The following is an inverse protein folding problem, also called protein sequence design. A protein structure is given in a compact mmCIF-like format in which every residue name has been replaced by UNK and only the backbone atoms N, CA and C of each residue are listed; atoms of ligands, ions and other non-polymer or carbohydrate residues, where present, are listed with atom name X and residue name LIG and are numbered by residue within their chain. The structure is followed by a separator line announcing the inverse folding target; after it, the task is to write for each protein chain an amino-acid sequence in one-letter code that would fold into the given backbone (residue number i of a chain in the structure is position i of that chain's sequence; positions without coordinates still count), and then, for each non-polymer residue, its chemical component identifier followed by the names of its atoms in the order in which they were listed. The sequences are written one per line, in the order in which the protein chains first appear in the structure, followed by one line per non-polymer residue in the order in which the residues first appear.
data_IF_205048837119
#
_entry.id   IF_205048837119
#
_cell.length_a   1.000
_cell.length_b   1.000
_cell.length_c   1.000
_cell.angle_alpha   90.00
_cell.angle_beta   90.00
_cell.angle_gamma   90.00
#
_symmetry.space_group_name_H-M   'P 1'
#
loop_
_entity.id
_entity.type
_entity.pdbx_description
1 polymer ?
#
# COMPACT_ATOMS: atom_id res chain seq x y z
N UNK A 1 10.57 -3.08 71.35
CA UNK A 1 10.69 -3.48 69.31
C UNK A 1 9.30 -4.19 69.28
N UNK A 2 8.52 -3.44 68.58
CA UNK A 2 7.89 -3.93 68.25
C UNK A 2 7.65 -4.55 66.78
N UNK A 3 7.25 -5.25 66.52
CA UNK A 3 7.15 -6.33 64.88
C UNK A 3 5.95 -5.93 64.43
N UNK A 4 5.63 -5.52 63.47
CA UNK A 4 4.42 -4.93 62.73
C UNK A 4 4.57 -6.08 61.12
N UNK A 5 3.60 -6.77 61.72
CA UNK A 5 3.61 -7.87 60.34
C UNK A 5 1.68 -7.52 60.34
N UNK A 6 1.73 -6.80 58.87
CA UNK A 6 0.06 -6.47 58.08
C UNK A 6 0.12 -7.20 56.89
N UNK A 7 -0.71 -7.87 56.67
CA UNK A 7 -2.05 -8.22 55.35
C UNK A 7 -1.63 -8.47 53.96
N UNK A 8 -1.18 -9.39 53.78
CA UNK A 8 -1.73 -9.96 52.48
C UNK A 8 -2.92 -9.32 51.81
N UNK A 9 -2.59 -8.96 50.68
CA UNK A 9 -4.05 -8.85 49.93
C UNK A 9 -3.37 -9.77 48.52
N UNK A 10 -4.72 -10.52 48.51
CA UNK A 10 -4.59 -12.10 47.46
C UNK A 10 -5.77 -11.00 46.27
N UNK A 11 -5.27 -10.14 45.76
CA UNK A 11 -5.64 -9.93 43.90
C UNK A 11 -6.13 -10.82 43.39
N UNK A 12 -7.10 -11.28 42.94
CA UNK A 12 -7.21 -12.43 41.75
C UNK A 12 -6.88 -11.92 40.50
N UNK A 13 -5.83 -12.39 39.98
CA UNK A 13 -5.26 -12.30 38.55
C UNK A 13 -6.37 -13.03 37.80
N UNK A 14 -7.31 -12.69 37.26
CA UNK A 14 -8.24 -13.76 36.51
C UNK A 14 -7.60 -13.40 34.75
N UNK A 15 -6.78 -14.34 34.76
CA UNK A 15 -5.90 -15.12 33.43
C UNK A 15 -7.19 -15.37 32.07
N UNK A 16 -7.97 -14.32 31.63
CA UNK A 16 -8.52 -14.58 30.48
C UNK A 16 -7.53 -15.38 29.29
N UNK A 17 -7.35 -16.90 29.50
CA UNK A 17 -6.54 -17.09 28.26
C UNK A 17 -7.47 -17.44 26.42
N UNK A 18 -7.47 -16.56 25.96
CA UNK A 18 -7.88 -16.48 24.74
C UNK A 18 -6.52 -16.81 24.14
N UNK A 19 -6.62 -18.46 24.34
CA UNK A 19 -5.99 -19.38 22.93
C UNK A 19 -7.02 -19.70 21.42
N UNK A 20 -6.36 -18.77 20.77
CA UNK A 20 -7.12 -18.97 19.37
C UNK A 20 -6.15 -18.26 18.42
N UNK A 21 -5.27 -18.84 17.30
CA UNK A 21 -5.00 -18.65 16.51
C UNK A 21 -4.14 -17.40 16.33
N UNK A 22 -2.49 -17.47 16.98
CA UNK A 22 -1.67 -16.86 15.85
C UNK A 22 -1.43 -17.62 14.17
N UNK A 23 -2.45 -16.83 13.12
CA UNK A 23 -2.19 -16.51 12.40
C UNK A 23 -0.64 -16.03 12.09
N UNK A 24 0.53 -16.60 11.18
CA UNK A 24 2.02 -16.39 11.11
C UNK A 24 1.84 -15.09 10.85
N UNK A 25 2.19 -13.78 11.50
CA UNK A 25 2.21 -12.64 11.22
C UNK A 25 3.29 -12.50 10.78
N UNK A 26 3.59 -12.59 9.39
CA UNK A 26 4.55 -11.66 8.90
C UNK A 26 4.46 -10.20 8.06
N UNK A 27 5.30 -9.66 9.04
CA UNK A 27 5.08 -8.66 8.45
C UNK A 27 6.01 -8.16 7.26
N UNK A 28 5.03 -7.55 6.60
CA UNK A 28 5.62 -7.73 4.78
C UNK A 28 7.11 -6.42 4.88
N UNK A 29 7.28 -6.04 5.75
CA UNK A 29 8.71 -5.34 6.26
C UNK A 29 9.71 -6.66 5.76
N UNK A 30 9.92 -7.43 6.43
CA UNK A 30 10.75 -8.39 6.31
C UNK A 30 11.06 -9.40 5.02
N UNK A 31 9.98 -9.33 4.43
CA UNK A 31 9.57 -10.50 3.06
C UNK A 31 10.43 -9.97 1.90
N UNK A 32 10.63 -8.71 1.59
CA UNK A 32 11.56 -7.86 0.40
C UNK A 32 12.95 -7.42 0.81
N UNK A 33 14.09 -8.01 0.58
CA UNK A 33 15.33 -8.08 0.17
C UNK A 33 15.74 -9.10 -0.89
N UNK A 34 14.94 -9.44 -2.28
CA UNK A 34 15.50 -9.54 -3.65
C UNK A 34 16.77 -8.66 -3.69
N UNK A 35 17.67 -8.41 -2.54
CA UNK A 35 18.89 -7.93 -3.60
C UNK A 35 19.59 -9.36 -4.61
N UNK A 36 18.81 -8.95 -5.82
CA UNK A 36 19.46 -9.50 -7.03
C UNK A 36 20.26 -8.36 -7.47
N UNK A 37 21.62 -8.59 -6.84
CA UNK A 37 23.16 -7.84 -7.60
C UNK A 37 23.02 -8.15 -8.74
N UNK A 38 23.46 -7.27 -9.61
CA UNK A 38 24.20 -7.46 -10.69
C UNK A 38 22.91 -7.80 -12.25
N UNK A 39 22.80 -6.87 -12.34
CA UNK A 39 22.87 -6.94 -14.35
C UNK A 39 22.36 -7.94 -14.56
N UNK A 40 22.05 -8.72 -14.16
CA UNK A 40 21.35 -9.77 -15.23
C UNK A 40 20.48 -9.61 -16.57
N UNK A 41 20.76 -9.28 -17.40
CA UNK A 41 19.63 -8.88 -18.56
C UNK A 41 18.11 -9.05 -18.11
N UNK A 42 17.63 -8.44 -18.01
CA UNK A 42 16.18 -8.00 -18.00
C UNK A 42 15.40 -7.96 -19.82
N UNK A 43 15.96 -8.99 -20.25
CA UNK A 43 15.71 -9.88 -21.44
C UNK A 43 14.31 -9.77 -21.43
N UNK A 44 12.87 -8.81 -21.72
CA UNK A 44 12.17 -9.27 -21.40
C UNK A 44 11.75 -10.89 -21.78
N UNK A 45 10.75 -11.87 -20.75
CA UNK A 45 10.19 -13.02 -20.95
C UNK A 45 9.47 -12.72 -22.65
N UNK A 46 9.60 -13.35 -23.43
CA UNK A 46 9.07 -13.73 -24.89
C UNK A 46 7.29 -12.58 -24.46
N UNK A 47 6.75 -12.18 -25.20
CA UNK A 47 5.58 -11.88 -25.20
C UNK A 47 4.55 -13.12 -25.45
N UNK A 48 5.28 -14.29 -26.24
CA UNK A 48 5.00 -15.92 -26.59
C UNK A 48 4.91 -16.58 -25.47
N UNK A 49 4.07 -17.30 -25.08
CA UNK A 49 4.06 -18.72 -24.26
C UNK A 49 5.59 -18.97 -23.18
N UNK A 50 5.61 -18.50 -22.43
CA UNK A 50 6.43 -18.77 -21.15
C UNK A 50 6.19 -19.75 -20.54
N UNK A 51 6.65 -20.79 -19.98
CA UNK A 51 6.19 -21.79 -18.91
C UNK A 51 6.47 -21.02 -17.35
N UNK A 52 5.90 -21.87 -16.06
CA UNK A 52 5.91 -21.34 -14.84
C UNK A 52 7.07 -21.06 -14.57
N UNK A 53 8.13 -22.51 -14.83
CA UNK A 53 9.39 -22.39 -14.69
C UNK A 53 10.22 -21.59 -15.25
N UNK A 54 10.08 -21.02 -16.35
CA UNK A 54 10.87 -19.83 -17.12
C UNK A 54 10.49 -18.71 -16.30
N UNK A 55 9.39 -18.39 -15.94
CA UNK A 55 8.91 -16.71 -15.12
C UNK A 55 9.65 -17.11 -13.76
N UNK A 56 9.24 -18.17 -12.88
CA UNK A 56 10.00 -18.05 -11.69
C UNK A 56 11.74 -18.11 -12.00
N UNK A 57 12.19 -18.74 -12.87
CA UNK A 57 13.42 -18.81 -12.93
C UNK A 57 13.86 -17.21 -13.08
N UNK A 58 13.46 -16.60 -14.00
CA UNK A 58 13.58 -14.66 -14.54
C UNK A 58 13.14 -13.89 -13.33
N UNK A 59 12.74 -14.45 -12.08
CA UNK A 59 12.29 -13.83 -10.82
C UNK A 59 10.92 -13.25 -10.83
N UNK A 60 10.09 -13.88 -11.18
CA UNK A 60 8.64 -13.54 -11.59
C UNK A 60 7.86 -14.40 -10.36
N UNK A 61 6.76 -13.91 -9.82
CA UNK A 61 6.08 -14.44 -8.77
C UNK A 61 4.45 -15.27 -9.61
N UNK A 62 4.63 -16.56 -9.16
CA UNK A 62 3.41 -16.95 -9.89
C UNK A 62 2.24 -17.36 -8.43
N UNK A 63 0.72 -16.75 -8.52
CA UNK A 63 -0.32 -17.06 -7.72
C UNK A 63 -1.78 -16.79 -8.42
N UNK A 64 -3.15 -17.19 -6.92
CA UNK A 64 -4.19 -16.99 -7.34
C UNK A 64 -4.55 -15.80 -7.79
N UNK A 65 -4.39 -15.20 -8.67
CA UNK A 65 -4.46 -13.78 -8.68
C UNK A 65 -5.82 -13.54 -9.12
N UNK A 66 -6.02 -14.15 -10.20
CA UNK A 66 -6.96 -13.61 -11.34
C UNK A 66 -8.73 -14.45 -10.87
N UNK A 67 -8.10 -15.89 -10.35
CA UNK A 67 -8.96 -17.10 -10.33
C UNK A 67 -8.19 -17.50 -8.82
N UNK A 68 -9.37 -19.09 -8.62
CA UNK A 68 -9.23 -19.51 -7.24
C UNK A 68 -8.42 -20.83 -7.96
N UNK A 69 -8.30 -21.26 -9.08
CA UNK A 69 -8.26 -22.23 -9.76
C UNK A 69 -7.48 -22.80 -11.15
N UNK A 70 -6.82 -21.00 -11.40
CA UNK A 70 -5.65 -21.27 -11.66
C UNK A 70 -4.79 -20.21 -11.40
N UNK A 71 -3.42 -20.36 -11.71
CA UNK A 71 -2.14 -19.63 -11.46
C UNK A 71 -2.20 -18.40 -12.40
N UNK A 72 -2.02 -16.83 -12.29
CA UNK A 72 -1.30 -16.01 -12.85
C UNK A 72 0.24 -15.86 -12.27
N UNK A 73 0.97 -15.70 -13.04
CA UNK A 73 2.08 -15.05 -13.11
C UNK A 73 2.52 -13.42 -13.34
N UNK A 74 3.40 -13.15 -12.68
CA UNK A 74 3.98 -12.00 -13.04
C UNK A 74 5.17 -11.22 -12.74
N UNK A 75 5.58 -10.46 -13.54
CA UNK A 75 7.11 -10.60 -14.47
C UNK A 75 7.44 -8.97 -14.19
N UNK A 76 8.13 -8.39 -13.29
CA UNK A 76 8.33 -7.14 -13.26
C UNK A 76 9.64 -6.81 -13.83
N UNK A 77 9.01 -5.24 -14.80
CA UNK A 77 10.29 -4.89 -15.57
C UNK A 77 10.78 -3.53 -15.31
N UNK A 78 11.81 -2.58 -15.14
CA UNK A 78 11.84 -1.52 -15.47
C UNK A 78 11.81 -0.41 -16.60
N UNK A 79 11.01 -0.08 -16.73
CA UNK A 79 10.69 1.13 -17.98
C UNK A 79 10.67 2.35 -17.34
N UNK A 80 12.51 3.10 -17.35
CA UNK A 80 12.54 4.62 -16.90
C UNK A 80 11.93 4.79 -15.72
N UNK A 81 10.97 5.82 -15.34
CA UNK A 81 10.49 6.37 -14.15
C UNK A 81 9.15 5.67 -14.20
N UNK A 82 8.90 4.39 -14.47
CA UNK A 82 7.77 3.57 -14.33
C UNK A 82 8.07 1.96 -13.86
N UNK A 83 7.57 1.41 -13.42
CA UNK A 83 7.44 0.21 -12.83
C UNK A 83 6.72 -0.44 -13.91
N UNK A 84 6.56 -1.59 -14.77
CA UNK A 84 6.23 -2.40 -15.55
C UNK A 84 5.67 -3.91 -14.73
N UNK A 85 4.40 -4.22 -14.34
CA UNK A 85 4.12 -6.06 -14.54
C UNK A 85 3.25 -6.23 -15.57
N UNK A 86 4.31 -7.53 -16.18
CA UNK A 86 3.45 -8.32 -16.75
C UNK A 86 3.11 -9.63 -16.53
N UNK A 87 1.44 -8.87 -16.63
CA UNK A 87 0.61 -10.31 -15.96
C UNK A 87 0.51 -11.70 -17.29
N UNK A 88 0.96 -13.13 -16.84
CA UNK A 88 0.66 -13.98 -17.58
C UNK A 88 -0.59 -15.28 -17.21
N UNK A 89 -0.95 -15.53 -17.77
CA UNK A 89 -1.93 -16.53 -17.63
C UNK A 89 -1.78 -17.76 -18.03
N UNK A 90 -2.57 -18.87 -17.43
CA UNK A 90 -1.86 -20.31 -18.15
C UNK A 90 -2.98 -20.55 -19.04
N UNK A 91 -2.93 -21.06 -20.19
CA UNK A 91 -3.82 -21.56 -21.20
C UNK A 91 -4.14 -23.03 -20.29
N UNK A 92 -5.43 -23.82 -21.50
CA UNK A 92 -5.13 -25.03 -20.96
C UNK A 92 -4.39 -25.88 -21.58
N UNK A 93 -3.15 -25.53 -22.21
CA UNK A 93 -1.94 -26.57 -21.92
C UNK A 93 -1.34 -26.06 -21.35
N UNK A 94 -1.39 -25.39 -20.34
CA UNK A 94 -0.67 -24.92 -19.29
C UNK A 94 0.76 -23.71 -19.49
N UNK A 95 0.69 -23.34 -20.54
CA UNK A 95 1.39 -22.12 -21.25
C UNK A 95 1.10 -21.34 -21.40
N UNK A 96 1.65 -20.05 -20.43
CA UNK A 96 1.86 -18.73 -19.75
C UNK A 96 1.55 -17.94 -20.96
N UNK A 97 0.67 -16.85 -21.51
CA UNK A 97 1.04 -15.80 -22.18
C UNK A 97 0.81 -14.65 -21.61
N UNK A 98 1.19 -13.48 -21.91
CA UNK A 98 1.21 -12.05 -21.29
C UNK A 98 -0.07 -11.93 -21.73
N UNK A 99 -0.92 -11.26 -20.93
CA UNK A 99 -2.64 -11.22 -20.85
C UNK A 99 -2.70 -9.61 -20.85
N UNK A 100 -1.88 -9.28 -19.85
CA UNK A 100 -2.01 -7.28 -19.17
C UNK A 100 -0.74 -6.77 -18.83
N UNK A 101 -0.51 -5.92 -18.83
CA UNK A 101 0.29 -5.39 -18.33
C UNK A 101 -0.07 -3.98 -17.57
N UNK A 102 0.52 -3.61 -15.99
CA UNK A 102 0.41 -3.00 -14.69
C UNK A 102 1.85 -2.04 -15.26
N UNK A 103 0.76 -0.68 -15.51
CA UNK A 103 2.35 0.49 -15.21
C UNK A 103 2.13 1.64 -14.11
N UNK A 104 2.59 1.29 -13.17
CA UNK A 104 2.69 2.51 -12.32
C UNK A 104 3.94 3.48 -11.97
N UNK A 105 3.63 4.77 -12.12
CA UNK A 105 4.47 5.74 -11.75
C UNK A 105 5.50 5.34 -10.68
N UNK A 106 6.94 5.55 -10.76
CA UNK A 106 7.78 5.48 -9.78
C UNK A 106 9.24 5.90 -10.12
N UNK A 107 9.61 6.71 -8.95
CA UNK A 107 11.10 6.92 -9.05
C UNK A 107 12.28 5.79 -8.73
N UNK A 108 13.15 5.99 -9.66
CA UNK A 108 14.33 5.00 -9.28
C UNK A 108 13.73 3.82 -9.85
N UNK A 109 12.28 3.43 -9.98
CA UNK A 109 12.06 1.56 -10.51
C UNK A 109 12.40 0.59 -9.25
N UNK A 110 12.29 1.45 -8.14
CA UNK A 110 12.32 0.53 -7.17
C UNK A 110 11.04 0.16 -6.40
N UNK A 111 10.47 -0.98 -6.83
CA UNK A 111 9.15 -1.52 -6.42
C UNK A 111 9.67 -2.92 -5.80
N UNK A 112 8.81 -3.46 -4.44
CA UNK A 112 8.05 -4.60 -4.24
C UNK A 112 7.22 -4.63 -4.61
N UNK A 113 6.88 -5.90 -4.64
CA UNK A 113 5.48 -6.54 -5.37
C UNK A 113 5.39 -7.72 -4.23
N UNK A 114 4.04 -7.57 -3.47
CA UNK A 114 3.60 -9.01 -2.71
C UNK A 114 2.30 -9.48 -3.42
N UNK A 115 2.07 -10.57 -2.75
CA UNK A 115 0.58 -10.78 -3.07
C UNK A 115 -0.35 -11.45 -1.62
N UNK A 116 -1.36 -11.46 -1.38
CA UNK A 116 -2.47 -11.50 -0.49
C UNK A 116 -3.61 -11.42 -0.49
N UNK A 117 -4.09 -12.21 0.05
CA UNK A 117 -5.44 -12.57 -0.11
C UNK A 117 -6.64 -11.38 0.87
N UNK A 118 -6.56 -10.47 0.15
CA UNK A 118 -7.02 -9.12 1.07
C UNK A 118 -8.80 -8.89 1.33
N UNK A 119 -9.24 -9.85 0.52
CA UNK A 119 -10.84 -9.57 0.12
C UNK A 119 -11.17 -11.10 0.88
N UNK A 120 -10.55 -11.85 1.23
CA UNK A 120 -10.77 -12.61 1.71
C UNK A 120 -12.10 -13.75 1.06
N UNK A 121 -11.40 -13.70 -0.67
CA UNK A 121 -12.01 -14.35 -1.50
C UNK A 121 -11.56 -15.74 -1.92
N UNK A 122 -10.34 -15.85 -1.26
CA UNK A 122 -9.35 -16.62 -1.66
C UNK A 122 -8.31 -16.64 -3.06
N UNK A 123 -8.92 -15.33 -3.35
CA UNK A 123 -8.07 -14.85 -5.14
C UNK A 123 -6.90 -13.49 -4.55
N UNK A 124 -6.07 -13.81 -4.56
CA UNK A 124 -4.75 -12.66 -4.26
C UNK A 124 -4.83 -11.15 -5.32
N UNK A 125 -4.61 -10.54 -4.26
CA UNK A 125 -4.03 -9.15 -4.54
C UNK A 125 -2.97 -9.00 -4.59
N UNK A 126 -2.52 -7.98 -5.50
CA UNK A 126 -1.13 -7.20 -5.62
C UNK A 126 -0.94 -6.03 -4.37
N UNK A 127 0.06 -6.70 -3.91
CA UNK A 127 0.89 -5.35 -3.30
C UNK A 127 1.97 -4.83 -3.85
N UNK A 128 1.62 -3.54 -3.80
CA UNK A 128 3.11 -2.67 -4.57
C UNK A 128 3.43 -1.61 -3.77
N UNK A 129 4.46 -1.80 -2.99
CA UNK A 129 5.06 -0.40 -2.41
C UNK A 129 6.17 -0.26 -3.48
N UNK A 130 5.96 0.99 -4.21
CA UNK A 130 6.87 1.70 -4.82
C UNK A 130 7.19 2.99 -4.36
N UNK A 131 8.28 3.79 -5.31
CA UNK A 131 8.63 5.48 -4.59
C UNK A 131 7.56 6.18 -5.28
N UNK A 132 7.25 6.99 -4.44
CA UNK A 132 6.65 8.30 -5.30
C UNK A 132 7.38 9.36 -5.93
N UNK A 133 6.77 10.02 -4.82
CA UNK A 133 7.63 11.50 -4.90
C UNK A 133 9.09 11.12 -4.29
N UNK A 134 10.54 11.27 -4.89
CA UNK A 134 11.63 11.21 -4.33
C UNK A 134 12.25 12.42 -5.41
N UNK A 135 13.23 13.31 -4.35
CA UNK A 135 13.81 14.33 -5.19
C UNK A 135 14.64 15.30 -3.86
N UNK A 136 14.70 16.73 -4.21
CA UNK A 136 15.21 17.19 -3.39
C UNK A 136 15.43 17.30 -2.18
N UNK A 137 15.98 16.52 -1.11
CA UNK A 137 15.55 16.28 0.12
C UNK A 137 14.23 15.73 0.63
N UNK A 138 13.87 14.93 -0.81
CA UNK A 138 12.16 14.29 -0.14
C UNK A 138 12.31 12.42 -0.13
N UNK A 139 11.66 11.89 0.33
CA UNK A 139 11.49 10.57 -0.07
C UNK A 139 10.53 10.15 0.34
N UNK A 140 9.50 9.71 -0.44
CA UNK A 140 7.85 9.14 -0.60
C UNK A 140 7.99 7.55 -0.87
N UNK A 141 7.26 7.44 -0.47
CA UNK A 141 6.84 5.77 -0.70
C UNK A 141 5.03 5.72 -0.75
N UNK A 142 4.97 4.80 -1.65
CA UNK A 142 3.28 4.74 -1.72
C UNK A 142 3.34 3.00 -1.74
N UNK A 143 1.94 2.22 -0.74
CA UNK A 143 1.46 1.33 -0.96
C UNK A 143 -0.06 0.96 -2.17
N UNK A 144 0.09 0.97 -3.33
CA UNK A 144 -0.66 0.39 -4.30
C UNK A 144 -1.21 -0.89 -3.72
N UNK A 145 -2.73 -1.16 -3.88
CA UNK A 145 -2.93 -2.49 -3.57
C UNK A 145 -4.25 -2.62 -5.04
N UNK A 146 -4.24 -3.78 -5.63
CA UNK A 146 -4.95 -3.81 -6.89
C UNK A 146 -5.50 -5.24 -6.80
N UNK A 147 -6.62 -5.72 -7.48
CA UNK A 147 -7.24 -6.91 -7.14
C UNK A 147 -8.18 -7.05 -8.39
N UNK A 148 -8.19 -8.39 -8.91
CA UNK A 148 -8.89 -8.31 -9.85
C UNK A 148 -10.73 -8.60 -9.81
N UNK A 149 -10.80 -7.06 -10.68
CA UNK A 149 -12.47 -7.41 -10.73
C UNK A 149 -13.10 -8.31 -12.22
N UNK A 150 -13.81 -8.52 -11.91
CA UNK A 150 -15.06 -9.22 -12.85
C UNK A 150 -16.57 -9.21 -12.65
N UNK A 151 -17.19 -8.10 -13.14
CA UNK A 151 -18.56 -7.60 -12.72
C UNK A 151 -19.66 -8.60 -12.88
N UNK A 152 -19.21 -10.05 -14.21
CA UNK A 152 -20.36 -10.57 -14.05
C UNK A 152 -19.05 -11.78 -14.94
N UNK A 153 -20.25 -13.02 -14.99
CA UNK A 153 -19.80 -13.98 -15.71
C UNK A 153 -19.27 -13.98 -17.13
N UNK A 154 -18.57 -13.91 -17.94
CA UNK A 154 -17.96 -13.61 -19.39
C UNK A 154 -17.70 -12.13 -19.74
N UNK A 155 -17.69 -11.01 -18.38
CA UNK A 155 -16.13 -10.19 -18.09
C UNK A 155 -15.29 -10.06 -18.50
N UNK A 156 -14.71 -9.41 -19.52
CA UNK A 156 -12.90 -10.61 -19.50
C UNK A 156 -12.05 -9.47 -18.41
N UNK A 157 -12.67 -9.10 -17.58
CA UNK A 157 -12.55 -8.32 -16.32
C UNK A 157 -10.86 -7.53 -16.23
N UNK A 158 -10.50 -7.09 -15.17
CA UNK A 158 -9.56 -6.34 -15.37
C UNK A 158 -8.68 -5.92 -13.69
N UNK A 159 -7.48 -5.53 -14.11
CA UNK A 159 -7.09 -5.20 -12.42
C UNK A 159 -8.02 -3.82 -12.11
N UNK A 160 -8.32 -3.63 -10.73
CA UNK A 160 -8.69 -2.23 -10.19
C UNK A 160 -7.98 -1.90 -9.20
N UNK A 161 -7.31 -1.02 -9.18
CA UNK A 161 -6.71 -0.04 -8.11
C UNK A 161 -8.00 -0.28 -6.50
N UNK A 162 -7.83 -0.68 -5.66
CA UNK A 162 -8.40 -0.95 -4.62
C UNK A 162 -7.74 -0.03 -2.94
N UNK A 163 -6.91 0.33 -3.38
CA UNK A 163 -6.31 1.09 -2.14
C UNK A 163 -5.09 1.38 -2.49
N UNK A 164 -4.37 2.71 -2.05
CA UNK A 164 -3.49 3.71 -2.41
C UNK A 164 -3.21 4.84 -1.22
N UNK A 165 -1.79 4.23 -0.60
CA UNK A 165 -1.81 5.15 0.35
C UNK A 165 -0.40 5.94 0.42
N UNK A 166 0.41 6.82 0.72
CA UNK A 166 1.73 7.41 1.18
C UNK A 166 2.17 6.52 2.88
N UNK A 167 2.65 5.60 2.79
CA UNK A 167 3.49 4.31 3.62
C UNK A 167 4.68 4.99 4.28
N UNK A 168 5.24 5.50 3.51
CA UNK A 168 6.31 6.56 3.80
C UNK A 168 6.57 7.52 3.44
N UNK A 169 6.76 8.71 4.49
CA UNK A 169 6.86 10.33 3.59
C UNK A 169 7.89 10.83 4.55
N UNK A 170 9.87 11.17 4.35
CA UNK A 170 10.22 12.13 4.86
C UNK A 170 10.47 13.11 3.89
N UNK A 171 10.93 14.27 4.57
CA UNK A 171 11.47 15.82 4.01
C UNK A 171 12.55 16.00 4.92
N UNK A 172 13.63 16.76 4.42
CA UNK A 172 14.83 17.05 5.46
C UNK A 172 15.26 18.38 4.36
N UNK A 173 14.69 19.41 4.32
CA UNK A 173 15.10 21.04 3.84
C UNK A 173 15.41 21.94 4.67
N UNK A 174 16.72 22.37 4.89
CA UNK A 174 16.65 23.83 5.75
C UNK A 174 16.25 24.02 6.92
N UNK A 175 16.69 22.65 7.67
CA UNK A 175 16.61 22.34 9.12
C UNK A 175 15.09 22.28 9.67
N UNK A 176 14.33 22.21 8.29
CA UNK A 176 13.40 21.06 8.82
C UNK A 176 13.38 19.51 8.12
N UNK A 177 13.22 18.93 9.26
CA UNK A 177 12.58 17.38 9.07
C UNK A 177 11.37 17.24 9.38
N UNK A 178 10.61 16.68 8.63
CA UNK A 178 9.31 16.10 8.59
C UNK A 178 9.48 14.62 8.13
N UNK A 179 8.85 13.54 9.41
CA UNK A 179 8.96 12.40 9.16
C UNK A 179 7.11 11.83 9.27
N UNK A 180 6.77 10.86 8.13
CA UNK A 180 5.69 9.89 8.63
C UNK A 180 5.70 8.87 8.09
N UNK A 181 5.60 7.73 8.94
CA UNK A 181 5.80 6.33 9.01
C UNK A 181 4.18 5.74 9.34
N UNK A 182 3.91 4.82 8.32
CA UNK A 182 2.58 4.07 8.72
C UNK A 182 2.65 2.47 8.61
N UNK A 183 2.10 2.13 9.46
CA UNK A 183 2.13 0.75 9.28
C UNK A 183 0.52 0.17 9.01
N UNK A 184 0.35 -0.81 8.43
CA UNK A 184 -0.87 -1.27 7.72
C UNK A 184 -1.21 -2.66 7.89
N UNK A 185 -2.44 -3.02 8.54
CA UNK A 185 -2.68 -4.23 8.91
C UNK A 185 -3.41 -4.42 7.75
N UNK A 186 -3.75 -5.71 7.04
CA UNK A 186 -4.56 -6.53 6.04
C UNK A 186 -5.71 -7.69 6.97
N UNK A 187 -6.81 -7.07 7.23
CA UNK A 187 -7.73 -8.13 7.76
C UNK A 187 -8.92 -8.80 7.20
N UNK A 188 -8.39 -10.13 6.53
CA UNK A 188 -9.81 -10.11 5.17
C UNK A 188 -10.70 -11.33 6.12
N UNK A 189 -10.44 -11.33 7.53
CA UNK A 189 -11.12 -12.22 8.05
C UNK A 189 -12.97 -11.50 9.31
N UNK A 190 -12.66 -10.16 8.77
CA UNK A 190 -13.89 -9.70 8.98
C UNK A 190 -14.63 -9.61 8.04
N UNK A 191 -16.04 -9.43 8.41
CA UNK A 191 -16.70 -9.11 6.97
C UNK A 191 -17.67 -8.07 7.41
N UNK A 192 -17.37 -6.85 6.72
CA UNK A 192 -16.28 -6.76 5.52
C UNK A 192 -15.25 -6.98 5.67
N UNK A 193 -13.97 -6.77 4.65
CA UNK A 193 -12.66 -7.31 5.15
C UNK A 193 -12.20 -5.36 5.76
N UNK A 194 -11.11 -5.33 6.43
CA UNK A 194 -10.34 -4.24 6.39
C UNK A 194 -9.51 -3.95 6.22
N UNK A 195 -8.96 -3.05 5.94
CA UNK A 195 -7.18 -2.39 6.40
C UNK A 195 -7.31 -1.19 7.59
N UNK A 196 -6.37 -1.57 8.65
CA UNK A 196 -6.30 -0.92 9.55
C UNK A 196 -4.52 -0.36 9.06
N UNK A 197 -4.62 1.52 9.48
CA UNK A 197 -3.80 2.07 9.45
C UNK A 197 -3.40 2.86 10.71
N UNK A 198 -2.04 2.29 11.09
CA UNK A 198 -1.28 3.35 12.12
C UNK A 198 -0.44 4.39 11.75
N UNK A 199 -0.58 5.60 12.06
CA UNK A 199 0.14 7.12 11.66
C UNK A 199 1.22 6.92 12.81
N UNK A 200 2.53 7.29 12.34
CA UNK A 200 3.13 8.08 13.14
C UNK A 200 3.95 9.12 12.26
N UNK A 201 3.54 10.74 13.46
CA UNK A 201 4.38 11.47 12.41
C UNK A 201 5.25 12.47 13.43
N UNK A 202 6.20 13.01 12.93
CA UNK A 202 7.31 13.97 13.82
C UNK A 202 7.74 14.87 12.92
N UNK A 203 8.04 16.25 13.41
CA UNK A 203 8.79 17.05 12.69
C UNK A 203 9.77 17.55 14.19
N UNK A 204 10.90 17.81 13.20
CA UNK A 204 12.00 19.07 14.17
C UNK A 204 12.36 19.93 13.21
N UNK A 205 11.77 20.80 13.68
CA UNK A 205 12.48 22.74 12.93
C UNK A 205 13.95 23.23 13.90
N UNK A 206 14.33 24.14 13.15
CA UNK A 206 15.15 24.33 14.06
C UNK A 206 14.55 25.67 14.66
N UNK A 207 13.66 26.20 14.43
CA UNK A 207 12.65 27.31 15.01
C UNK A 207 11.60 26.58 15.86
N UNK A 208 11.36 25.57 15.75
CA UNK A 208 10.08 25.49 16.82
C UNK A 208 10.23 23.63 17.45
N UNK A 209 9.66 23.49 19.02
CA UNK A 209 9.83 22.90 19.76
C UNK A 209 9.47 21.23 18.74
N UNK A 210 9.70 20.04 18.61
CA UNK A 210 10.14 19.26 18.21
C UNK A 210 8.32 18.61 18.60
N UNK A 211 7.71 18.00 17.76
CA UNK A 211 6.25 17.64 17.54
C UNK A 211 6.49 16.02 17.09
N UNK A 212 5.70 15.52 17.50
CA UNK A 212 4.98 14.10 17.50
C UNK A 212 3.64 13.83 17.65
N UNK A 213 2.99 13.05 16.47
CA UNK A 213 1.99 12.75 16.74
C UNK A 213 1.44 11.49 15.66
N UNK A 214 0.42 10.09 16.94
CA UNK A 214 0.02 9.47 16.28
C UNK A 214 -1.49 9.29 16.23
N UNK A 215 -2.20 8.25 15.03
CA UNK A 215 -3.16 8.57 15.18
C UNK A 215 -3.61 7.04 14.37
N UNK A 216 -4.83 6.06 14.34
CA UNK A 216 -5.06 4.89 13.52
C UNK A 216 -6.61 5.19 12.46
N UNK A 217 -6.73 5.04 12.08
CA UNK A 217 -7.44 4.89 10.68
C UNK A 217 -8.03 3.38 10.05
N UNK A 218 -9.25 3.38 10.12
CA UNK A 218 -10.24 2.23 9.66
C UNK A 218 -10.45 2.57 8.47
N UNK A 219 -10.12 1.83 7.66
CA UNK A 219 -10.85 1.39 6.13
C UNK A 219 -11.79 0.06 5.77
N UNK A 220 -12.62 0.44 5.43
CA UNK A 220 -13.56 -0.74 5.33
C UNK A 220 -14.30 -1.38 3.86
N UNK A 221 -13.66 -2.24 2.94
CA UNK A 221 -14.03 -2.62 2.25
C UNK A 221 -15.77 -2.31 1.80
N UNK A 222 -15.53 -1.50 0.58
CA UNK A 222 -16.88 -1.08 -0.40
C UNK A 222 -17.14 -1.96 -1.17
N UNK A 223 -18.27 -2.72 -1.67
CA UNK A 223 -18.12 -3.94 -2.76
C UNK A 223 -18.72 -3.28 -3.65
N UNK A 224 -19.40 -1.84 -3.35
CA UNK A 224 -20.30 -1.43 -5.05
C UNK A 224 -19.07 -0.59 -5.34
N UNK A 225 -17.98 0.09 -4.73
CA UNK A 225 -17.11 0.63 -5.43
C UNK A 225 -15.67 0.10 -5.66
N UNK A 226 -15.84 -1.31 -5.31
CA UNK A 226 -14.51 -2.14 -5.37
C UNK A 226 -13.58 -1.40 -5.48
N UNK A 227 -13.40 -0.68 -3.69
CA UNK A 227 -12.44 0.04 -3.25
C UNK A 227 -12.49 -0.32 -1.49
N UNK A 228 -11.44 0.03 -0.45
CA UNK A 228 -11.50 0.10 0.43
C UNK A 228 -11.46 1.91 1.02
N UNK A 229 -12.83 2.34 2.18
CA UNK A 229 -12.96 3.62 2.12
C UNK A 229 -12.96 3.62 3.75
N UNK A 230 -12.96 5.04 3.89
CA UNK A 230 -12.86 5.31 5.57
C UNK A 230 -14.60 5.82 5.74
N UNK A 231 -15.31 5.15 6.54
CA UNK A 231 -16.98 5.40 6.22
C UNK A 231 -17.34 6.82 7.12
N UNK A 232 -16.14 7.24 7.93
CA UNK A 232 -16.36 8.26 9.03
C UNK A 232 -15.43 9.72 8.34
N UNK A 233 -14.97 9.61 6.93
CA UNK A 233 -13.66 10.41 6.36
C UNK A 233 -14.20 12.32 6.26
N UNK A 234 -15.56 12.06 6.25
CA UNK A 234 -16.13 13.47 5.83
C UNK A 234 -16.34 14.25 7.12
N UNK A 235 -16.45 13.46 8.04
CA UNK A 235 -16.51 13.96 9.63
C UNK A 235 -15.23 14.14 10.17
N UNK A 236 -14.11 13.26 9.93
CA UNK A 236 -12.92 13.27 10.18
C UNK A 236 -12.34 14.94 9.82
N UNK A 237 -12.73 15.06 8.26
CA UNK A 237 -12.32 16.23 7.54
C UNK A 237 -12.58 17.41 8.58
N UNK A 238 -14.23 17.36 9.14
CA UNK A 238 -14.64 18.15 9.72
C UNK A 238 -14.62 18.05 10.69
N UNK A 239 -13.80 17.67 11.65
CA UNK A 239 -13.75 17.34 12.90
C UNK A 239 -11.94 18.13 12.99
N UNK A 240 -11.11 17.55 12.32
CA UNK A 240 -10.01 18.54 12.26
C UNK A 240 -9.64 20.19 12.53
N UNK A 241 -9.77 20.36 13.59
CA UNK A 241 -9.45 22.00 14.21
C UNK A 241 -7.92 22.51 13.58
N UNK A 242 -7.78 23.76 13.41
CA UNK A 242 -6.38 24.09 13.00
C UNK A 242 -5.50 24.13 14.41
N UNK A 243 -4.95 23.08 14.32
CA UNK A 243 -4.00 22.76 15.15
C UNK A 243 -2.95 22.13 14.22
N UNK A 244 -1.84 22.10 14.63
CA UNK A 244 -0.46 21.24 13.56
C UNK A 244 -1.03 19.90 13.14
N UNK A 245 -1.15 19.12 14.13
CA UNK A 245 -1.18 17.79 13.87
C UNK A 245 -3.19 17.56 12.89
N UNK A 246 -3.76 18.06 13.25
CA UNK A 246 -5.23 18.22 12.61
C UNK A 246 -5.19 18.73 11.17
N UNK A 247 -3.89 19.69 10.81
CA UNK A 247 -3.73 20.26 9.43
C UNK A 247 -2.71 18.86 8.66
N UNK A 248 -2.22 18.32 9.67
CA UNK A 248 -1.50 16.68 8.90
C UNK A 248 -2.53 15.80 8.40
N UNK A 249 -3.52 15.81 9.51
CA UNK A 249 -4.53 14.53 9.40
C UNK A 249 -5.37 15.45 7.96
N UNK A 250 -6.03 16.72 7.77
CA UNK A 250 -7.08 16.83 7.37
C UNK A 250 -6.15 16.65 6.12
N UNK A 251 -4.87 16.90 5.54
CA UNK A 251 -4.37 17.03 4.38
C UNK A 251 -4.77 15.53 3.88
N UNK A 252 -4.11 14.74 4.50
CA UNK A 252 -3.94 12.94 4.18
C UNK A 252 -5.57 12.60 3.73
N UNK A 253 -6.44 13.07 4.50
CA UNK A 253 -8.04 13.09 4.79
C UNK A 253 -8.18 13.49 3.20
N UNK A 254 -8.07 14.65 2.64
CA UNK A 254 -8.65 15.34 1.74
C UNK A 254 -7.86 14.71 0.62
N UNK A 255 -6.09 14.41 0.20
CA UNK A 255 -5.98 13.86 -0.71
C UNK A 255 -6.40 12.35 -1.03
N UNK A 256 -7.05 11.77 0.20
CA UNK A 256 -7.79 9.97 -0.13
C UNK A 256 -9.16 10.87 -0.87
N UNK A 257 -9.54 11.81 -0.32
CA UNK A 257 -10.92 12.03 -1.04
C UNK A 257 -10.83 12.24 -2.80
N UNK A 258 -10.17 13.12 -2.48
CA UNK A 258 -9.50 13.70 -4.39
C UNK A 258 -9.92 12.30 -5.12
N UNK A 259 -8.36 11.27 -4.58
CA UNK A 259 -8.05 10.15 -5.04
C UNK A 259 -9.39 9.17 -5.61
N UNK A 260 -10.54 9.37 -4.69
CA UNK A 260 -11.51 8.60 -4.21
C UNK A 260 -12.66 9.03 -5.89
N UNK A 261 -11.94 10.12 -6.52
CA UNK A 261 -12.76 10.95 -7.29
C UNK A 261 -12.42 10.49 -8.61
N UNK A 262 -11.33 10.03 -8.66
CA UNK A 262 -10.57 9.42 -9.91
C UNK A 262 -10.95 7.94 -9.89
N UNK A 263 -11.87 7.40 -10.71
CA UNK A 263 -12.51 5.90 -11.25
C UNK A 263 -11.95 5.55 -12.61
N UNK A 264 -10.89 6.39 -13.20
CA UNK A 264 -10.38 5.95 -14.38
C UNK A 264 -8.89 6.14 -14.37
N UNK A 265 -8.00 5.24 -13.97
CA UNK A 265 -7.22 4.30 -14.28
C UNK A 265 -6.88 3.83 -16.02
N UNK A 266 -7.73 4.77 -17.08
CA UNK A 266 -7.22 4.29 -18.24
C UNK A 266 -5.62 4.00 -18.15
N UNK A 267 -5.46 2.99 -19.15
CA UNK A 267 -3.68 2.61 -19.18
C UNK A 267 -2.97 3.90 -19.74
N UNK A 268 -2.00 4.60 -18.57
CA UNK A 268 -1.33 5.80 -18.78
C UNK A 268 -0.39 5.50 -19.85
N UNK A 269 -0.78 4.08 -20.69
CA UNK A 269 0.15 3.67 -21.87
C UNK A 269 0.49 4.58 -23.08
N UNK A 270 -0.66 5.11 -23.14
CA UNK A 270 -0.68 5.92 -24.82
C UNK A 270 -0.22 7.30 -24.85
N UNK A 271 -0.30 8.16 -23.32
CA UNK A 271 0.13 9.45 -23.36
C UNK A 271 1.51 9.68 -23.67
N UNK A 272 1.83 10.05 -24.60
CA UNK A 272 3.17 10.52 -24.85
C UNK A 272 4.05 11.73 -23.46
N UNK A 273 4.89 12.55 -24.37
CA UNK A 273 5.95 12.79 -23.47
C UNK A 273 5.78 14.38 -22.76
N UNK A 274 4.18 14.08 -22.53
CA UNK A 274 3.51 15.46 -21.82
C UNK A 274 2.41 14.69 -20.66
N UNK A 275 2.95 13.92 -19.64
CA UNK A 275 2.76 13.04 -18.61
C UNK A 275 2.43 14.20 -17.68
N UNK A 276 1.30 15.06 -17.69
CA UNK A 276 1.32 15.80 -16.77
C UNK A 276 1.04 15.15 -15.24
N UNK A 277 2.19 14.86 -14.62
CA UNK A 277 2.93 14.64 -13.44
C UNK A 277 1.61 15.78 -12.75
N UNK A 278 0.29 15.03 -12.25
CA UNK A 278 -0.42 15.92 -11.47
C UNK A 278 0.74 16.22 -10.35
N UNK A 279 0.92 17.53 -10.31
CA UNK A 279 1.96 18.07 -9.22
C UNK A 279 0.76 17.92 -8.25
N UNK A 280 1.67 16.82 -7.32
CA UNK A 280 1.26 16.75 -6.08
C UNK A 280 1.15 17.84 -5.07
N UNK A 281 0.61 18.99 -5.21
CA UNK A 281 0.07 20.09 -4.05
C UNK A 281 0.89 19.97 -3.31
N UNK A 282 1.70 19.98 -3.02
CA UNK A 282 2.27 20.01 -1.60
C UNK A 282 1.31 19.74 -0.38
N UNK A 283 1.00 18.50 -0.31
CA UNK A 283 -0.01 18.18 0.60
C UNK A 283 0.35 17.89 2.10
N UNK A 284 1.80 18.80 2.25
CA UNK A 284 2.14 19.28 3.27
C UNK A 284 2.59 20.75 3.68
N UNK A 285 2.63 21.69 2.68
CA UNK A 285 2.19 22.68 2.45
C UNK A 285 1.46 23.14 4.22
N UNK A 286 1.63 23.65 4.88
CA UNK A 286 0.97 24.10 6.03
C UNK A 286 -0.21 25.10 5.85
N UNK A 287 -1.24 25.09 6.43
CA UNK A 287 -2.34 25.83 6.48
C UNK A 287 -2.05 26.54 7.53
N UNK A 288 -1.17 27.56 7.80
CA UNK A 288 -0.27 28.52 8.45
C UNK A 288 -1.64 29.70 8.27
N UNK A 289 -2.48 30.90 9.28
CA UNK A 289 -2.25 31.78 8.88
C UNK A 289 -1.79 32.54 8.57
N UNK A 290 -1.65 33.02 7.00
CA UNK A 290 -0.77 34.24 6.85
C UNK A 290 -0.96 35.42 8.11
N UNK A 291 0.06 35.96 8.58
CA UNK A 291 -0.08 37.13 9.27
C UNK A 291 -0.10 38.15 8.83
#
# INVERSE_FOLDING_TARGET
MLIRISSIVLGMLTLFTSSAFTADFVAVRDLFTVTTTEEALWEALPEETATEEAILKAGGVCDFIKTTERRTCLFKVRDGQRLRVFVYDADSSGAYSRTEDICLPTWYSEAAIATADVLGDGRKALLIEHFGNVGTNTDQRILAILAWHSASAGDEGAFRLIFWETVSYHIGFGGDNRQLDVAYDLLPTNSPPEIRLTYHYKTARSDLPFFEVAWQDRLIWNAEQFRFKDPELGQKIAACRFDAGACIQKNIYATRLKRSEINSFAPFCEAGDDAEMLELHNPYAPCWPEE
#
